data_IF_537150702270
#
_entry.id   IF_537150702270
#
_cell.length_a   1.000
_cell.length_b   1.000
_cell.length_c   1.000
_cell.angle_alpha   90.00
_cell.angle_beta   90.00
_cell.angle_gamma   90.00
#
_symmetry.space_group_name_H-M   'P 1'
#
loop_
_entity.id
_entity.type
_entity.pdbx_description
1 polymer ?
#
# COMPACT_ATOMS: atom_id res chain seq x y z
N UNK A 1 -0.21 31.90 9.89
CA UNK A 1 -0.76 31.92 8.61
C UNK A 1 -1.42 33.18 7.99
N UNK A 2 -0.94 34.17 7.14
CA UNK A 2 -2.05 35.12 6.77
C UNK A 2 -3.30 34.48 6.00
N UNK A 3 -4.30 35.07 6.22
CA UNK A 3 -5.44 34.70 5.27
C UNK A 3 -5.48 36.14 3.94
N UNK A 4 -6.09 35.20 3.26
CA UNK A 4 -6.69 34.46 2.62
C UNK A 4 -5.63 33.47 2.30
N UNK A 5 -5.76 31.74 2.23
CA UNK A 5 -4.81 30.84 2.35
C UNK A 5 -5.53 29.82 1.49
N UNK A 6 -4.98 28.95 0.72
CA UNK A 6 -5.11 28.41 -0.56
C UNK A 6 -3.80 26.91 -0.43
N UNK A 7 -4.40 25.75 -0.28
CA UNK A 7 -3.98 24.56 -0.28
C UNK A 7 -4.46 23.54 -0.83
N UNK A 8 -3.56 22.88 -1.73
CA UNK A 8 -4.03 21.34 -2.49
C UNK A 8 -3.08 20.13 -2.33
N UNK A 9 -3.66 19.23 -2.00
CA UNK A 9 -3.06 17.83 -2.06
C UNK A 9 -3.56 16.80 -2.65
N UNK A 10 -2.95 15.92 -3.51
CA UNK A 10 -3.51 15.09 -4.54
C UNK A 10 -3.66 13.54 -3.62
N UNK A 11 -4.81 13.28 -3.50
CA UNK A 11 -5.13 11.86 -2.94
C UNK A 11 -5.70 10.83 -4.27
N UNK A 12 -6.09 9.60 -3.87
CA UNK A 12 -6.24 8.32 -5.30
C UNK A 12 -7.26 7.24 -4.13
N UNK A 13 -7.74 6.79 -4.94
CA UNK A 13 -8.72 5.65 -4.53
C UNK A 13 -7.85 4.41 -3.69
N UNK A 14 -8.78 3.86 -3.00
CA UNK A 14 -7.74 2.82 -1.65
C UNK A 14 -8.40 1.19 -2.30
N UNK A 15 -9.47 1.04 -2.67
CA UNK A 15 -9.90 -0.07 -3.58
C UNK A 15 -9.95 0.46 -5.06
N UNK A 16 -9.59 -1.29 -5.70
CA UNK A 16 -9.37 -1.36 -7.28
C UNK A 16 -10.97 -1.25 -7.86
N UNK A 17 -11.39 -0.24 -8.99
CA UNK A 17 -12.44 0.14 -9.20
C UNK A 17 -13.42 0.44 -8.68
N UNK A 18 -13.12 1.52 -7.85
CA UNK A 18 -13.54 2.67 -6.65
C UNK A 18 -13.80 3.57 -7.56
N UNK A 19 -15.67 3.77 -7.68
CA UNK A 19 -16.22 4.74 -8.45
C UNK A 19 -16.40 5.81 -7.99
N UNK A 20 -16.27 5.89 -6.56
CA UNK A 20 -16.36 7.39 -5.56
C UNK A 20 -15.56 7.10 -4.50
N UNK A 21 -15.81 8.72 -3.90
CA UNK A 21 -14.90 8.69 -2.54
C UNK A 21 -15.49 9.81 -2.00
N UNK A 22 -15.41 9.48 -0.43
CA UNK A 22 -16.03 10.02 0.63
C UNK A 22 -14.86 11.18 0.93
N UNK A 23 -14.80 12.35 0.94
CA UNK A 23 -13.83 13.50 1.81
C UNK A 23 -14.82 14.02 2.99
N UNK A 24 -13.74 13.35 4.29
CA UNK A 24 -14.24 13.49 5.56
C UNK A 24 -13.16 14.91 5.58
N UNK A 25 -13.75 15.87 6.03
CA UNK A 25 -13.44 17.43 6.60
C UNK A 25 -13.18 17.19 7.71
N UNK A 26 -11.83 17.25 8.60
CA UNK A 26 -11.34 17.10 9.87
C UNK A 26 -10.95 18.34 10.22
N UNK A 27 -10.83 19.02 12.00
CA UNK A 27 -10.11 19.59 12.91
C UNK A 27 -9.53 19.12 13.77
N UNK A 28 -8.09 19.20 14.17
CA UNK A 28 -7.37 18.59 15.27
C UNK A 28 -5.81 18.34 14.64
N UNK A 29 -5.24 17.72 15.97
CA UNK A 29 -3.93 17.49 15.95
C UNK A 29 -3.64 15.93 16.06
N UNK A 30 -5.21 14.95 16.28
CA UNK A 30 -4.34 13.22 16.41
C UNK A 30 -4.84 12.58 15.48
N UNK A 31 -3.96 11.59 15.11
CA UNK A 31 -3.60 10.89 14.23
C UNK A 31 -4.85 10.32 13.58
N UNK A 32 -5.90 9.53 14.02
CA UNK A 32 -6.89 8.84 13.71
C UNK A 32 -7.88 9.98 13.59
N UNK A 33 -8.73 9.85 12.60
CA UNK A 33 -10.09 10.76 11.98
C UNK A 33 -11.38 10.79 13.31
N UNK A 34 -11.27 9.52 13.45
CA UNK A 34 -12.62 9.81 14.78
C UNK A 34 -12.29 10.72 16.37
N UNK A 35 -10.60 10.99 16.18
CA UNK A 35 -10.22 11.02 17.35
C UNK A 35 -10.20 13.02 17.54
N UNK A 36 -10.47 13.30 16.14
CA UNK A 36 -10.67 14.70 15.83
C UNK A 36 -11.80 15.08 15.32
N UNK A 37 -12.02 16.53 15.52
CA UNK A 37 -13.73 17.20 15.57
C UNK A 37 -14.00 17.15 13.48
N UNK A 38 -14.87 16.55 13.20
CA UNK A 38 -15.87 16.75 11.83
C UNK A 38 -16.59 17.79 11.66
N UNK A 39 -15.75 18.52 10.57
CA UNK A 39 -16.57 19.83 10.31
C UNK A 39 -17.41 19.65 8.88
N UNK A 40 -17.34 18.41 8.55
CA UNK A 40 -18.34 17.94 7.14
C UNK A 40 -17.83 16.91 6.45
N UNK A 41 -18.64 16.46 5.92
CA UNK A 41 -18.62 15.38 4.53
C UNK A 41 -19.00 15.31 3.72
N UNK A 42 -18.38 15.35 2.33
CA UNK A 42 -19.01 15.73 1.25
C UNK A 42 -18.52 13.96 0.41
N UNK A 43 -18.81 13.65 -1.00
CA UNK A 43 -19.02 12.90 -1.89
C UNK A 43 -18.66 12.91 -2.92
N UNK A 44 -17.15 12.63 -3.56
CA UNK A 44 -16.65 12.62 -5.02
C UNK A 44 -17.46 11.57 -5.91
N UNK A 45 -18.17 11.38 -6.36
CA UNK A 45 -18.97 10.64 -7.85
C UNK A 45 -18.24 10.62 -9.23
N UNK A 46 -18.48 9.65 -9.90
CA UNK A 46 -17.93 9.60 -11.47
C UNK A 46 -16.40 9.54 -11.45
N UNK A 47 -15.84 8.75 -10.71
CA UNK A 47 -14.35 8.63 -10.63
C UNK A 47 -14.32 7.37 -11.87
N UNK A 48 -13.74 7.57 -12.53
CA UNK A 48 -12.91 6.30 -13.50
C UNK A 48 -12.74 5.20 -13.11
N UNK A 49 -13.47 4.00 -13.26
CA UNK A 49 -12.74 2.79 -13.37
C UNK A 49 -11.73 2.20 -13.68
N UNK A 50 -10.47 2.21 -12.44
CA UNK A 50 -9.54 1.79 -12.51
C UNK A 50 -8.72 0.93 -11.55
N UNK A 51 -7.49 0.85 -11.11
CA UNK A 51 -7.25 -0.25 -10.43
C UNK A 51 -6.38 1.13 -9.07
N UNK A 52 -6.17 0.67 -7.77
CA UNK A 52 -6.54 1.56 -6.62
C UNK A 52 -4.90 2.44 -6.77
N UNK A 53 -4.99 3.22 -6.60
CA UNK A 53 -4.02 4.41 -6.49
C UNK A 53 -3.36 4.95 -7.66
N UNK A 54 -3.90 5.02 -8.86
CA UNK A 54 -4.09 5.21 -10.94
C UNK A 54 -5.07 6.67 -10.71
N UNK A 55 -6.63 6.72 -10.06
CA UNK A 55 -7.18 7.57 -10.21
C UNK A 55 -6.38 8.82 -9.22
N UNK A 56 -6.33 10.26 -10.11
CA UNK A 56 -6.33 11.92 -9.03
C UNK A 56 -7.16 12.38 -8.60
N UNK A 57 -6.91 12.59 -7.32
CA UNK A 57 -8.14 13.08 -6.59
C UNK A 57 -7.66 14.67 -6.65
N UNK A 58 -7.62 15.45 -6.65
CA UNK A 58 -6.72 16.80 -5.47
C UNK A 58 -7.82 17.26 -5.31
N UNK A 59 -7.37 17.96 -3.89
CA UNK A 59 -8.34 18.15 -2.89
C UNK A 59 -7.52 19.46 -2.57
N UNK A 60 -8.74 20.29 -2.88
CA UNK A 60 -8.52 22.24 -2.36
C UNK A 60 -8.85 22.67 -1.16
N UNK A 61 -8.81 23.08 -0.07
CA UNK A 61 -8.97 23.79 0.95
C UNK A 61 -8.59 25.20 0.56
N UNK A 62 -9.45 25.87 0.70
CA UNK A 62 -9.54 27.42 0.82
C UNK A 62 -10.32 28.23 1.74
N UNK A 63 -9.51 29.07 2.67
CA UNK A 63 -9.95 30.17 3.53
C UNK A 63 -9.77 31.52 3.17
N UNK A 64 -11.16 32.14 3.28
CA UNK A 64 -11.19 33.64 2.61
C UNK A 64 -11.14 34.14 3.85
N UNK A 65 -11.11 35.37 3.55
CA UNK A 65 -10.98 36.73 4.72
C UNK A 65 -11.72 36.60 5.52
N UNK A 66 -13.20 36.13 4.95
CA UNK A 66 -14.47 36.46 6.49
C UNK A 66 -14.34 35.09 7.05
N UNK A 67 -13.53 34.19 7.03
CA UNK A 67 -13.17 32.62 7.82
C UNK A 67 -14.15 31.56 7.19
N UNK A 68 -14.78 32.10 6.16
CA UNK A 68 -15.25 31.01 5.25
C UNK A 68 -14.52 29.46 5.11
N UNK A 69 -14.21 28.46 5.27
CA UNK A 69 -13.31 27.51 4.51
C UNK A 69 -14.15 26.58 3.24
N UNK A 70 -13.87 26.99 2.39
CA UNK A 70 -14.25 26.23 1.01
C UNK A 70 -13.35 24.54 0.67
N UNK A 71 -14.04 23.42 0.59
CA UNK A 71 -12.96 22.39 0.36
C UNK A 71 -13.95 21.86 -0.70
N UNK A 72 -12.98 21.90 -2.11
CA UNK A 72 -12.74 20.81 -3.12
C UNK A 72 -12.85 20.01 -3.40
N UNK A 73 -12.86 18.47 -3.99
CA UNK A 73 -12.24 17.72 -4.70
C UNK A 73 -12.44 17.58 -6.18
N UNK A 74 -11.43 17.24 -6.96
CA UNK A 74 -12.25 17.38 -8.34
C UNK A 74 -10.85 16.00 -8.50
N UNK A 75 -11.41 15.28 -9.71
CA UNK A 75 -10.90 14.05 -10.05
C UNK A 75 -9.92 14.19 -11.33
N UNK A 76 -8.51 14.18 -11.86
CA UNK A 76 -8.21 14.75 -13.07
C UNK A 76 -8.70 14.96 -14.67
N UNK A 77 -9.16 13.20 -14.22
CA UNK A 77 -9.07 12.49 -15.83
C UNK A 77 -10.73 12.90 -16.37
N UNK A 78 -11.75 13.16 -15.05
CA UNK A 78 -13.54 13.09 -15.99
C UNK A 78 -13.39 14.37 -15.39
N UNK A 79 -13.00 14.98 -14.86
CA UNK A 79 -12.96 16.32 -14.24
C UNK A 79 -13.80 16.77 -13.65
N UNK A 80 -14.96 15.52 -12.82
CA UNK A 80 -15.84 15.48 -12.11
C UNK A 80 -15.03 16.14 -11.07
N UNK A 81 -15.91 17.23 -9.84
CA UNK A 81 -15.85 18.09 -9.05
C UNK A 81 -16.81 18.31 -7.92
N UNK A 82 -16.79 17.96 -6.49
CA UNK A 82 -17.75 18.18 -5.63
C UNK A 82 -16.92 19.55 -4.57
N UNK A 83 -17.75 20.06 -4.05
CA UNK A 83 -17.50 20.95 -2.79
C UNK A 83 -18.29 20.91 -1.78
N UNK A 84 -17.53 20.95 -0.66
CA UNK A 84 -18.36 22.02 0.79
C UNK A 84 -17.73 22.97 1.07
N UNK A 85 -19.13 23.88 1.73
CA UNK A 85 -18.33 25.35 1.83
C UNK A 85 -18.73 25.16 3.89
N UNK A 86 -18.27 25.23 4.53
CA UNK A 86 -17.93 25.13 6.40
C UNK A 86 -17.51 26.72 6.89
N UNK A 87 -18.89 27.39 7.39
CA UNK A 87 -18.84 28.04 8.02
C UNK A 87 -18.30 27.91 9.61
N UNK A 88 -17.84 29.04 10.13
CA UNK A 88 -16.97 29.16 11.45
C UNK A 88 -15.77 28.09 11.66
N UNK A 89 -15.12 27.51 10.56
CA UNK A 89 -13.79 26.75 10.56
C UNK A 89 -12.84 27.44 10.97
N UNK A 90 -12.82 28.79 11.28
CA UNK A 90 -11.83 29.86 11.54
C UNK A 90 -11.38 29.86 12.90
N UNK A 91 -13.06 30.07 13.42
CA UNK A 91 -13.18 30.63 14.96
C UNK A 91 -13.16 29.51 16.10
N UNK A 92 -12.07 28.66 15.96
CA UNK A 92 -11.94 27.96 17.17
C UNK A 92 -11.42 29.62 18.61
N UNK A 93 -12.22 29.17 19.59
CA UNK A 93 -11.69 29.87 20.87
C UNK A 93 -10.44 28.97 20.80
N UNK A 94 -9.13 30.50 21.56
CA UNK A 94 -8.30 29.87 21.91
C UNK A 94 -8.02 28.66 23.31
N UNK A 95 -9.22 28.83 23.83
CA UNK A 95 -9.49 27.47 24.93
C UNK A 95 -9.55 26.26 24.44
N UNK A 96 -10.25 26.11 22.65
CA UNK A 96 -10.66 25.22 21.82
C UNK A 96 -9.20 24.32 20.99
N UNK A 97 -8.41 25.67 20.88
CA UNK A 97 -7.36 25.05 20.50
C UNK A 97 -6.32 24.09 21.66
N UNK A 98 -6.06 25.07 22.75
CA UNK A 98 -5.43 24.62 23.73
C UNK A 98 -5.72 22.96 24.35
N UNK A 99 -6.83 22.96 24.13
CA UNK A 99 -7.73 21.72 24.25
C UNK A 99 -7.18 21.03 23.68
N UNK A 100 -7.93 21.03 22.31
CA UNK A 100 -6.98 19.77 21.44
C UNK A 100 -5.54 19.76 21.64
N UNK A 101 -4.16 20.36 21.49
CA UNK A 101 -3.08 20.66 21.93
C UNK A 101 -2.93 19.53 23.04
N UNK A 102 -3.43 19.83 24.36
CA UNK A 102 -2.94 19.13 25.67
C UNK A 102 -3.41 17.77 24.92
N UNK A 103 -5.00 17.51 24.27
CA UNK A 103 -5.35 16.06 24.33
C UNK A 103 -4.29 15.32 23.28
N UNK A 104 -4.03 15.95 22.25
CA UNK A 104 -2.72 15.61 21.40
C UNK A 104 -1.64 14.93 22.53
N UNK A 105 -0.77 16.05 23.19
CA UNK A 105 0.04 15.40 23.87
C UNK A 105 -0.13 14.86 24.99
N UNK A 106 -1.57 14.40 25.77
CA UNK A 106 -1.25 13.24 26.86
C UNK A 106 -1.60 11.88 25.85
N UNK A 107 -2.46 12.05 24.59
CA UNK A 107 -2.38 10.45 23.87
C UNK A 107 -1.22 10.26 23.29
N UNK A 108 -0.34 11.24 22.89
CA UNK A 108 0.85 11.01 22.16
C UNK A 108 1.33 9.83 22.07
N UNK A 109 1.72 8.82 23.37
CA UNK A 109 2.28 7.79 23.38
C UNK A 109 1.97 6.57 22.73
N UNK A 110 0.39 6.29 23.10
CA UNK A 110 -1.07 5.42 22.80
C UNK A 110 -1.08 5.78 21.62
N UNK A 111 -1.10 7.14 20.60
CA UNK A 111 -1.54 7.06 19.25
C UNK A 111 -0.62 7.17 18.33
N UNK A 112 1.19 7.22 18.66
CA UNK A 112 1.94 6.11 18.15
C UNK A 112 2.04 4.71 18.30
N UNK A 113 1.47 4.10 19.47
CA UNK A 113 1.56 2.51 19.44
C UNK A 113 0.36 2.22 18.94
N UNK A 114 -0.83 2.69 18.58
CA UNK A 114 -1.69 2.55 17.32
C UNK A 114 -1.45 2.46 16.32
N UNK A 115 -0.53 4.02 15.93
CA UNK A 115 -0.55 3.81 14.54
C UNK A 115 0.81 3.02 14.55
N UNK A 116 1.79 2.52 14.99
CA UNK A 116 2.39 1.61 14.58
C UNK A 116 2.17 0.02 14.11
N UNK A 117 0.91 -0.23 15.48
CA UNK A 117 -0.02 -1.66 15.10
C UNK A 117 -0.43 -1.33 13.68
N UNK A 118 -1.28 -0.02 13.51
CA UNK A 118 -1.97 -0.19 12.30
C UNK A 118 -1.04 -0.03 10.87
N UNK A 119 0.27 0.09 10.64
CA UNK A 119 1.46 -0.12 10.03
C UNK A 119 1.78 -1.45 10.04
N UNK A 120 1.51 -1.76 10.93
CA UNK A 120 2.51 -3.40 10.78
C UNK A 120 1.33 -4.28 10.23
N UNK A 121 -0.12 -4.35 10.78
CA UNK A 121 -1.52 -5.35 10.25
C UNK A 121 -1.07 -4.93 8.34
N UNK A 122 -1.16 -3.75 8.51
CA UNK A 122 -1.36 -3.66 6.56
C UNK A 122 0.18 -3.97 5.98
N UNK A 123 1.31 -3.50 6.63
CA UNK A 123 2.46 -4.83 5.67
C UNK A 123 2.70 -6.13 6.35
N UNK A 124 1.33 -6.52 7.13
CA UNK A 124 1.48 -7.81 7.63
C UNK A 124 0.12 -8.80 5.95
N UNK A 125 -0.95 -7.73 6.19
CA UNK A 125 -1.90 -8.37 5.24
C UNK A 125 -1.31 -8.08 2.97
N UNK A 126 -0.21 -7.31 3.40
CA UNK A 126 -0.04 -6.87 2.49
C UNK A 126 1.19 -8.09 1.58
N UNK A 127 2.10 -8.35 2.54
CA UNK A 127 2.75 -9.86 2.60
C UNK A 127 2.05 -10.89 2.71
N UNK A 128 0.86 -11.30 3.22
CA UNK A 128 0.17 -12.62 3.07
C UNK A 128 -0.50 -12.31 1.53
N UNK A 129 -1.06 -11.23 1.23
CA UNK A 129 -1.46 -11.61 0.00
C UNK A 129 -0.59 -12.05 -1.34
N UNK A 130 0.99 -11.52 -1.12
CA UNK A 130 1.67 -11.84 -2.04
C UNK A 130 2.38 -12.92 -1.97
N UNK A 131 2.27 -13.78 -0.59
CA UNK A 131 2.64 -15.17 -0.42
C UNK A 131 1.72 -16.07 -0.92
N UNK A 132 0.72 -16.04 -0.45
CA UNK A 132 -0.39 -17.16 -1.25
C UNK A 132 0.10 -17.24 -2.61
N UNK A 133 -0.04 -16.29 -3.30
CA UNK A 133 0.24 -16.57 -4.64
C UNK A 133 1.46 -16.99 -5.35
N UNK A 134 3.15 -16.61 -4.32
CA UNK A 134 3.96 -17.34 -4.60
C UNK A 134 3.92 -19.15 -3.87
N UNK A 135 3.30 -19.10 -3.02
CA UNK A 135 3.13 -20.65 -2.43
C UNK A 135 2.29 -21.34 -3.78
N UNK A 136 1.09 -20.84 -3.86
CA UNK A 136 -0.05 -21.70 -4.42
C UNK A 136 0.66 -21.74 -5.60
N UNK A 137 1.05 -21.01 -6.86
CA UNK A 137 1.38 -21.26 -8.38
C UNK A 137 3.09 -21.19 -8.44
N UNK A 138 3.89 -21.45 -7.42
CA UNK A 138 5.35 -20.74 -7.89
C UNK A 138 6.22 -21.38 -7.29
N UNK A 139 6.45 -21.99 -5.98
CA UNK A 139 7.10 -23.15 -5.30
C UNK A 139 6.66 -24.11 -4.81
N UNK A 140 7.31 -25.44 -5.03
CA UNK A 140 7.18 -26.52 -4.81
C UNK A 140 7.03 -26.75 -2.97
N UNK A 141 5.91 -26.81 -2.77
CA UNK A 141 5.12 -26.91 -1.34
C UNK A 141 5.92 -27.63 -0.18
N UNK A 142 7.01 -28.81 -0.90
CA UNK A 142 8.02 -29.35 -0.13
C UNK A 142 9.04 -28.42 0.15
N UNK A 143 9.79 -27.16 -0.50
CA UNK A 143 10.85 -26.64 0.08
C UNK A 143 11.18 -26.39 1.16
N UNK A 144 12.68 -25.87 1.51
CA UNK A 144 12.99 -25.70 3.02
C UNK A 144 12.39 -24.48 3.32
N UNK A 145 12.22 -23.76 2.20
CA UNK A 145 12.23 -22.16 2.11
C UNK A 145 10.68 -21.82 2.10
N UNK A 146 9.55 -23.31 1.89
CA UNK A 146 8.49 -22.87 1.77
C UNK A 146 7.69 -22.82 3.06
N UNK A 147 8.82 -24.31 3.53
CA UNK A 147 8.18 -24.35 4.96
C UNK A 147 8.62 -23.60 6.37
N UNK A 148 9.55 -23.39 6.34
CA UNK A 148 10.02 -22.15 7.20
C UNK A 148 9.11 -20.73 7.04
N UNK A 149 8.76 -20.14 5.59
CA UNK A 149 8.12 -19.39 5.57
C UNK A 149 6.60 -19.14 6.03
N UNK A 150 6.12 -21.09 5.87
CA UNK A 150 4.53 -21.09 6.37
C UNK A 150 4.65 -21.52 7.79
N UNK A 151 5.50 -22.04 8.63
CA UNK A 151 5.71 -21.68 9.61
C UNK A 151 5.68 -20.43 10.26
N UNK A 152 7.13 -19.30 9.99
CA UNK A 152 6.38 -17.59 10.04
C UNK A 152 5.12 -16.93 10.34
N UNK A 153 4.80 -17.84 8.87
CA UNK A 153 3.44 -17.00 8.89
C UNK A 153 2.37 -17.82 9.71
N UNK A 154 2.17 -18.99 10.15
CA UNK A 154 1.49 -19.15 11.03
C UNK A 154 1.60 -18.44 12.48
N UNK A 155 2.79 -18.58 13.18
CA UNK A 155 3.24 -18.15 14.33
C UNK A 155 2.37 -16.64 14.30
N UNK A 156 2.80 -15.33 13.68
CA UNK A 156 1.72 -14.56 12.90
C UNK A 156 0.36 -14.63 13.39
N UNK A 157 -0.02 -15.23 12.18
CA UNK A 157 -1.58 -15.35 12.04
C UNK A 157 -2.01 -15.71 13.47
N UNK A 158 -1.79 -16.27 14.12
CA UNK A 158 -2.39 -16.78 15.68
C UNK A 158 -1.78 -16.02 17.02
N UNK A 159 -0.73 -15.10 16.95
CA UNK A 159 -0.68 -14.00 17.24
C UNK A 159 -1.88 -13.14 17.34
N UNK A 160 -2.73 -12.78 15.79
CA UNK A 160 -3.31 -12.29 15.31
C UNK A 160 -4.70 -12.40 15.96
N UNK A 161 -5.00 -13.65 15.88
CA UNK A 161 -6.33 -14.79 16.08
C UNK A 161 -6.50 -14.15 17.87
N UNK A 162 -5.11 -14.17 18.59
CA UNK A 162 -5.43 -14.12 19.47
C UNK A 162 -5.79 -12.79 20.68
N UNK A 163 -5.52 -12.03 19.58
CA UNK A 163 -5.55 -10.87 19.57
C UNK A 163 -3.99 -10.07 20.55
N UNK A 164 -2.86 -10.70 20.76
CA UNK A 164 -1.63 -10.71 20.86
C UNK A 164 -1.01 -9.67 20.22
N UNK A 165 -1.47 -8.48 20.03
CA UNK A 165 -0.63 -7.39 18.63
C UNK A 165 0.58 -7.21 19.37
N UNK A 166 0.54 -6.99 21.02
CA UNK A 166 1.99 -6.42 21.14
C UNK A 166 3.22 -7.60 21.53
N UNK A 167 2.58 -9.06 21.21
CA UNK A 167 3.80 -9.50 20.91
C UNK A 167 4.08 -10.08 19.11
N UNK A 168 3.96 -9.29 18.47
CA UNK A 168 4.17 -9.10 17.11
C UNK A 168 5.00 -7.68 17.24
N UNK A 169 6.23 -8.36 17.52
CA UNK A 169 7.58 -7.29 17.75
C UNK A 169 7.80 -6.74 15.94
N UNK A 170 8.82 -5.78 15.61
CA UNK A 170 9.10 -5.77 14.82
C UNK A 170 10.48 -6.73 14.32
N UNK A 171 10.90 -7.76 14.88
CA UNK A 171 11.71 -8.73 14.72
C UNK A 171 11.20 -9.99 14.22
N UNK A 172 9.62 -10.15 14.40
CA UNK A 172 8.78 -10.76 14.19
C UNK A 172 8.09 -10.30 11.86
N UNK A 173 7.92 -9.15 12.29
CA UNK A 173 8.31 -8.40 11.04
C UNK A 173 9.12 -8.84 10.05
N UNK A 174 10.01 -8.60 10.45
CA UNK A 174 11.66 -8.53 9.97
C UNK A 174 11.82 -9.99 9.54
N UNK A 175 11.83 -11.12 10.53
CA UNK A 175 11.69 -12.40 10.05
C UNK A 175 11.12 -12.84 8.61
N UNK A 176 9.54 -12.20 8.63
CA UNK A 176 8.48 -12.63 7.64
C UNK A 176 9.03 -12.23 6.42
N UNK A 177 9.62 -10.95 6.71
CA UNK A 177 10.03 -9.96 5.18
C UNK A 177 11.42 -11.12 4.64
N UNK A 178 12.16 -11.48 5.48
CA UNK A 178 13.94 -11.95 4.93
C UNK A 178 13.09 -13.44 4.67
N UNK A 179 12.14 -14.15 5.23
CA UNK A 179 11.87 -15.46 4.62
C UNK A 179 10.71 -15.39 3.40
N UNK A 180 10.29 -14.56 3.34
CA UNK A 180 9.68 -14.09 1.67
C UNK A 180 10.73 -13.82 0.50
N UNK A 181 11.83 -12.91 1.40
CA UNK A 181 12.52 -12.41 0.36
C UNK A 181 13.53 -13.61 -0.29
N UNK A 182 13.49 -14.24 1.05
CA UNK A 182 14.82 -15.87 0.14
C UNK A 182 14.08 -16.96 -0.34
N UNK A 183 12.15 -16.88 -0.13
CA UNK A 183 11.06 -17.48 -1.17
C UNK A 183 11.41 -16.94 -2.49
N UNK A 184 11.30 -15.87 -2.68
CA UNK A 184 11.70 -15.30 -3.97
C UNK A 184 12.28 -15.31 -4.73
N UNK A 185 13.97 -15.07 -4.01
CA UNK A 185 14.95 -15.56 -4.68
C UNK A 185 15.12 -17.26 -5.11
N UNK A 186 14.69 -18.21 -4.09
CA UNK A 186 14.36 -19.73 -4.72
C UNK A 186 13.84 -19.77 -5.96
N UNK A 187 12.44 -19.17 -6.35
CA UNK A 187 11.58 -19.05 -7.44
C UNK A 187 12.33 -18.60 -8.90
N UNK A 188 12.86 -17.30 -8.57
CA UNK A 188 13.67 -16.68 -9.49
C UNK A 188 14.60 -17.94 -10.03
N UNK A 189 15.53 -18.28 -9.09
CA UNK A 189 16.78 -19.10 -9.46
C UNK A 189 16.01 -20.32 -10.32
N UNK A 190 15.24 -21.17 -9.88
CA UNK A 190 14.33 -21.97 -11.00
C UNK A 190 13.84 -21.48 -12.09
N UNK A 191 13.48 -20.11 -12.14
CA UNK A 191 12.51 -19.50 -13.50
C UNK A 191 13.94 -19.31 -14.76
N UNK A 192 15.23 -18.92 -13.84
CA UNK A 192 16.54 -18.67 -14.79
C UNK A 192 17.24 -20.26 -15.18
N UNK A 193 17.08 -21.48 -14.52
CA UNK A 193 17.62 -22.56 -14.69
C UNK A 193 16.49 -23.23 -15.68
N UNK A 194 15.34 -23.05 -15.58
CA UNK A 194 14.60 -23.16 -16.93
C UNK A 194 14.70 -22.59 -17.86
N UNK A 195 14.91 -21.52 -18.36
CA UNK A 195 14.88 -20.58 -19.56
C UNK A 195 16.18 -20.99 -20.06
N UNK A 196 17.50 -21.07 -19.52
CA UNK A 196 19.01 -21.98 -19.29
C UNK A 196 18.71 -23.07 -20.12
N UNK A 197 18.37 -24.19 -19.82
CA UNK A 197 18.15 -25.43 -19.99
C UNK A 197 17.37 -25.30 -21.44
N UNK A 198 15.86 -24.38 -21.60
CA UNK A 198 15.27 -23.94 -22.90
C UNK A 198 16.15 -23.34 -24.19
N UNK A 199 17.18 -22.78 -23.59
CA UNK A 199 17.91 -22.24 -24.58
C UNK A 199 19.26 -23.12 -25.41
N UNK A 200 19.29 -24.37 -24.13
CA UNK A 200 20.62 -25.33 -24.80
C UNK A 200 19.72 -26.16 -25.02
N UNK A 201 18.29 -26.68 -25.52
CA UNK A 201 18.06 -27.78 -25.98
C UNK A 201 17.72 -27.32 -27.48
N UNK A 202 17.39 -25.80 -27.48
CA UNK A 202 17.00 -25.14 -28.95
C UNK A 202 17.81 -25.21 -29.69
N UNK A 203 19.30 -25.15 -29.31
CA UNK A 203 20.62 -24.94 -30.24
C UNK A 203 21.32 -26.36 -30.55
N UNK A 204 20.51 -27.56 -30.18
CA UNK A 204 21.27 -29.15 -29.51
C UNK A 204 20.74 -29.55 -31.00
N UNK A 205 19.49 -29.01 -31.48
CA UNK A 205 18.27 -29.76 -32.25
C UNK A 205 19.03 -28.73 -33.86
N UNK A 206 19.56 -28.00 -33.89
CA UNK A 206 20.23 -27.00 -35.29
C UNK A 206 21.68 -27.91 -35.48
N UNK A 207 22.02 -29.08 -34.80
CA UNK A 207 23.82 -29.57 -35.53
C UNK A 207 23.32 -30.48 -36.87
N UNK A 208 23.59 -29.74 -37.74
CA UNK A 208 23.61 -30.23 -38.97
C UNK A 208 24.72 -30.99 -38.91
N UNK A 209 24.81 -32.15 -39.13
CA UNK A 209 25.65 -33.33 -39.47
C UNK A 209 26.44 -33.14 -40.76
N UNK A 210 27.61 -32.32 -40.94
CA UNK A 210 28.09 -32.13 -41.38
C UNK A 210 29.15 -33.47 -42.06
N UNK A 211 28.74 -34.64 -43.26
CA UNK A 211 29.44 -35.69 -43.49
C UNK A 211 30.58 -35.15 -43.96
N UNK A 212 31.68 -35.49 -43.97
CA UNK A 212 33.17 -35.37 -44.57
C UNK A 212 32.82 -36.06 -45.50
N UNK A 213 33.13 -35.80 -46.33
CA UNK A 213 33.65 -36.50 -47.84
C UNK A 213 35.01 -36.81 -47.49
N UNK A 214 35.24 -37.85 -47.40
CA UNK A 214 36.42 -38.31 -47.69
C UNK A 214 37.17 -38.31 -49.00
N UNK A 215 37.98 -37.09 -49.58
CA UNK A 215 38.86 -37.01 -50.77
C UNK A 215 39.73 -38.41 -50.60
N UNK A 216 39.66 -39.21 -51.13
CA UNK A 216 40.90 -40.27 -51.39
C UNK A 216 40.31 -41.24 -52.57
N UNK A 217 40.48 -40.58 -53.46
CA UNK A 217 41.21 -41.37 -54.96
C UNK A 217 41.99 -40.64 -55.72
N UNK A 218 42.92 -40.27 -56.43
CA UNK A 218 43.39 -40.53 -57.77
C UNK A 218 44.56 -40.18 -58.00
N UNK A 219 45.75 -40.83 -57.92
CA UNK A 219 46.96 -40.83 -58.64
C UNK A 219 47.66 -39.44 -58.80
#
# INVERSE_FOLDING_TARGET
ASIPVKQSEVFSTGADFQESVEIHVLQGERPFAKDNKSLGIFRLKGIPSAPRGVPKINVTFQLDVNGLLSVSAREEQSGQEQSIKIEGASVLAREEVSEMIKAAEENAMLDKTKKSLVNITYELDNLFLKSENLIENLVPSNSSSALYFTEVLNEIKECFKLNKFNSISEISLSKLKYSYNVLVLEYLKKELSTKTTSKYKSNSDNIIDVELADENEKK
#
